data_IF_650804223917
#
_entry.id   IF_650804223917
#
_cell.length_a   1.000
_cell.length_b   1.000
_cell.length_c   1.000
_cell.angle_alpha   90.00
_cell.angle_beta   90.00
_cell.angle_gamma   90.00
#
_symmetry.space_group_name_H-M   'P 1'
#
loop_
_entity.id
_entity.type
_entity.pdbx_description
1 polymer ?
#
# COMPACT_ATOMS: atom_id res chain seq x y z
N UNK A 1 1.27 26.07 17.07
CA UNK A 1 -0.48 25.73 17.54
C UNK A 1 -1.04 23.93 17.71
N UNK A 2 -0.85 23.38 18.59
CA UNK A 2 -1.24 21.39 17.89
C UNK A 2 -1.66 21.78 16.88
N UNK A 3 -1.09 20.54 16.04
CA UNK A 3 -1.76 19.97 14.62
C UNK A 3 -3.39 19.87 14.60
N UNK A 4 -3.94 20.14 13.92
CA UNK A 4 -5.91 20.20 14.58
C UNK A 4 -5.86 18.55 13.80
N UNK A 5 -6.22 18.14 15.22
CA UNK A 5 -6.56 16.87 14.83
C UNK A 5 -7.74 16.49 14.08
N UNK A 6 -7.43 16.60 12.80
CA UNK A 6 -8.73 16.66 11.31
C UNK A 6 -9.11 14.80 11.69
N UNK A 7 -9.08 14.48 12.74
CA UNK A 7 -9.38 13.05 12.56
C UNK A 7 -11.15 12.49 12.75
N UNK A 8 -11.44 13.84 13.19
CA UNK A 8 -12.65 14.09 12.80
C UNK A 8 -13.53 14.26 11.74
N UNK A 9 -12.65 14.27 10.85
CA UNK A 9 -13.07 14.53 9.46
C UNK A 9 -13.18 13.21 8.69
N UNK A 10 -12.75 12.19 9.12
CA UNK A 10 -12.88 11.18 8.29
C UNK A 10 -14.64 10.12 8.21
N UNK A 11 -14.76 10.11 7.39
CA UNK A 11 -15.62 8.63 7.38
C UNK A 11 -15.66 7.48 8.64
N UNK A 12 -16.58 6.90 8.66
CA UNK A 12 -16.85 6.04 10.27
C UNK A 12 -15.27 4.93 9.54
N UNK A 13 -14.56 4.71 10.61
CA UNK A 13 -13.67 3.72 10.50
C UNK A 13 -14.04 2.12 10.34
N UNK A 14 -14.86 2.01 9.12
CA UNK A 14 -15.58 0.68 9.37
C UNK A 14 -15.25 -0.06 7.90
N UNK A 15 -15.01 -1.33 7.68
CA UNK A 15 -13.94 -2.37 8.49
C UNK A 15 -12.38 -1.08 8.86
N UNK A 16 -11.79 -1.28 10.48
CA UNK A 16 -10.79 -1.19 10.82
C UNK A 16 -9.76 -1.84 10.39
N UNK A 17 -8.91 -1.17 8.75
CA UNK A 17 -8.21 -1.93 8.64
C UNK A 17 -6.45 -1.98 9.68
N UNK A 18 -6.68 -1.58 11.02
CA UNK A 18 -5.42 -1.37 11.54
C UNK A 18 -5.68 -3.07 12.34
N UNK A 19 -6.77 -3.68 12.27
CA UNK A 19 -7.03 -5.09 12.93
C UNK A 19 -6.22 -5.84 12.12
N UNK A 20 -6.69 -5.82 10.54
CA UNK A 20 -6.11 -6.39 9.57
C UNK A 20 -4.47 -6.01 9.30
N UNK A 21 -4.01 -5.14 9.86
CA UNK A 21 -2.54 -5.04 10.33
C UNK A 21 -1.73 -5.97 11.87
N UNK A 22 -2.56 -5.45 12.92
CA UNK A 22 -2.27 -6.21 13.82
C UNK A 22 -2.38 -7.79 13.36
N UNK A 23 -3.18 -8.45 12.90
CA UNK A 23 -3.65 -9.50 12.25
C UNK A 23 -1.65 -10.06 12.08
N UNK A 24 -1.56 -9.83 10.54
CA UNK A 24 -0.24 -9.80 10.04
C UNK A 24 0.86 -9.97 10.66
N UNK A 25 0.99 -8.99 11.63
CA UNK A 25 2.06 -8.83 12.52
C UNK A 25 2.20 -9.85 13.51
N UNK A 26 1.04 -10.41 13.67
CA UNK A 26 1.00 -11.68 14.09
C UNK A 26 1.45 -13.05 13.63
N UNK A 27 0.91 -12.85 12.94
CA UNK A 27 1.53 -13.75 11.65
C UNK A 27 3.06 -14.09 11.55
N UNK A 28 3.45 -13.14 11.67
CA UNK A 28 5.07 -12.69 11.67
C UNK A 28 5.94 -13.14 12.67
N UNK A 29 5.31 -12.78 13.98
CA UNK A 29 5.95 -12.10 15.25
C UNK A 29 4.76 -13.10 16.41
N UNK A 30 4.94 -14.91 16.38
CA UNK A 30 4.29 -15.35 16.68
C UNK A 30 4.26 -15.31 18.41
N UNK A 31 5.24 -14.55 19.02
CA UNK A 31 5.35 -14.79 20.50
C UNK A 31 5.09 -12.81 21.27
N UNK A 32 4.44 -11.73 20.30
CA UNK A 32 4.29 -11.27 21.05
C UNK A 32 3.07 -11.16 21.80
N UNK A 33 3.21 -11.33 23.21
CA UNK A 33 2.31 -11.11 23.83
C UNK A 33 1.14 -9.64 24.31
N UNK A 34 1.26 -8.97 23.95
CA UNK A 34 0.97 -7.13 23.88
C UNK A 34 0.12 -6.85 22.67
N UNK A 35 0.51 -7.23 21.61
CA UNK A 35 -0.01 -7.54 20.29
C UNK A 35 -1.21 -8.38 20.35
N UNK A 36 -1.40 -9.45 20.63
CA UNK A 36 -2.51 -10.59 20.96
C UNK A 36 -3.75 -9.73 21.80
N UNK A 37 -3.07 -8.68 23.14
CA UNK A 37 -3.82 -8.25 24.17
C UNK A 37 -4.73 -7.25 23.20
N UNK A 38 -3.96 -6.60 22.76
CA UNK A 38 -4.57 -5.02 21.92
C UNK A 38 -5.60 -6.02 20.96
N UNK A 39 -5.48 -6.66 19.86
CA UNK A 39 -6.26 -7.39 19.18
C UNK A 39 -6.96 -7.74 19.41
N UNK A 40 -7.08 -8.56 21.04
CA UNK A 40 -8.03 -9.13 22.08
C UNK A 40 -9.05 -8.24 22.37
N UNK A 41 -8.71 -6.88 22.89
CA UNK A 41 -9.60 -5.91 23.29
C UNK A 41 -10.04 -5.29 22.18
N UNK A 42 -9.47 -4.79 20.80
CA UNK A 42 -10.16 -4.27 19.57
C UNK A 42 -11.45 -5.10 18.96
N UNK A 43 -11.06 -6.64 19.38
CA UNK A 43 -12.19 -7.62 18.62
C UNK A 43 -13.18 -7.77 19.74
N UNK A 44 -12.97 -7.19 21.36
CA UNK A 44 -14.19 -7.01 22.39
C UNK A 44 -14.77 -6.04 22.12
N UNK A 45 -14.15 -4.39 21.76
CA UNK A 45 -14.57 -3.24 21.34
C UNK A 45 -15.73 -3.10 19.71
N UNK A 46 -15.05 -4.07 18.82
CA UNK A 46 -15.62 -3.77 17.49
C UNK A 46 -16.80 -5.69 17.48
N UNK A 47 -17.10 -6.63 18.54
CA UNK A 47 -17.54 -7.88 18.53
C UNK A 47 -17.63 -8.24 17.34
N UNK A 48 -16.46 -8.61 16.73
CA UNK A 48 -16.14 -9.29 15.59
C UNK A 48 -15.80 -10.66 15.82
N UNK A 49 -16.99 -11.45 15.19
CA UNK A 49 -17.16 -12.87 15.13
C UNK A 49 -16.77 -14.10 14.01
N UNK A 50 -17.11 -13.16 12.80
CA UNK A 50 -16.03 -14.01 11.72
C UNK A 50 -14.54 -14.05 11.49
N UNK A 51 -14.16 -13.02 12.17
CA UNK A 51 -12.75 -12.29 11.49
C UNK A 51 -12.39 -13.06 13.03
N UNK A 52 -12.35 -13.11 14.22
CA UNK A 52 -12.17 -14.10 15.21
C UNK A 52 -12.08 -15.64 14.89
N UNK A 53 -13.09 -15.91 14.14
CA UNK A 53 -13.51 -17.23 13.78
C UNK A 53 -12.03 -17.56 12.33
N UNK A 54 -11.81 -16.92 12.24
CA UNK A 54 -10.48 -16.67 10.92
C UNK A 54 -9.47 -16.16 11.51
N UNK A 55 -9.63 -16.02 12.38
CA UNK A 55 -7.98 -15.79 13.22
C UNK A 55 -7.58 -17.14 13.83
N UNK A 56 -8.74 -18.08 14.21
CA UNK A 56 -8.50 -19.25 14.96
C UNK A 56 -8.37 -20.35 13.82
N UNK A 57 -8.67 -20.10 12.47
CA UNK A 57 -8.40 -20.72 11.30
C UNK A 57 -7.12 -20.94 11.08
N UNK A 58 -6.20 -19.81 11.53
CA UNK A 58 -5.00 -19.58 11.25
C UNK A 58 -3.88 -19.69 11.86
N UNK A 59 -4.42 -20.06 13.19
CA UNK A 59 -3.35 -20.91 13.95
C UNK A 59 -3.19 -19.67 15.27
N UNK A 60 -3.48 -18.06 15.41
CA UNK A 60 -3.17 -17.36 16.13
C UNK A 60 -3.17 -16.83 17.31
N UNK A 61 -4.53 -17.44 17.68
CA UNK A 61 -5.40 -16.92 19.21
C UNK A 61 -5.68 -18.49 19.24
N UNK A 62 -5.77 -18.81 20.74
CA UNK A 62 -6.57 -19.75 21.65
C UNK A 62 -7.91 -19.43 21.72
N UNK A 63 -9.13 -20.74 21.75
CA UNK A 63 -10.38 -20.85 21.94
C UNK A 63 -10.55 -20.06 23.26
N UNK A 64 -11.21 -19.50 22.94
CA UNK A 64 -12.14 -18.82 24.19
C UNK A 64 -13.45 -19.16 23.87
N UNK A 65 -14.27 -20.67 23.79
CA UNK A 65 -15.65 -20.40 23.38
C UNK A 65 -16.36 -19.71 24.42
N UNK A 66 -16.09 -19.34 25.53
CA UNK A 66 -17.24 -18.53 26.46
C UNK A 66 -17.40 -17.38 25.56
N UNK A 67 -16.16 -16.39 24.88
CA UNK A 67 -15.90 -15.04 24.63
C UNK A 67 -16.56 -15.27 23.14
N UNK A 68 -16.48 -16.16 22.63
CA UNK A 68 -17.36 -16.92 21.00
C UNK A 68 -18.82 -16.51 21.74
N UNK A 69 -19.21 -17.28 22.64
CA UNK A 69 -20.81 -17.59 22.48
C UNK A 69 -21.03 -16.12 23.14
N UNK A 70 -20.30 -15.49 24.47
CA UNK A 70 -21.09 -14.08 24.41
C UNK A 70 -20.72 -13.28 23.26
N UNK A 71 -20.12 -13.10 22.47
CA UNK A 71 -20.27 -12.27 21.82
C UNK A 71 -21.12 -12.78 20.07
N UNK A 72 -21.21 -13.49 20.03
CA UNK A 72 -22.19 -14.15 19.30
C UNK A 72 -23.48 -13.94 19.87
N UNK A 73 -24.23 -14.00 20.99
CA UNK A 73 -25.56 -13.27 21.28
C UNK A 73 -25.50 -12.06 21.30
N UNK A 74 -24.46 -11.05 21.74
CA UNK A 74 -24.49 -9.54 20.97
C UNK A 74 -24.77 -9.19 19.83
N UNK A 75 -24.51 -10.32 18.97
CA UNK A 75 -24.13 -9.80 17.47
C UNK A 75 -25.72 -10.11 17.11
N UNK A 76 -26.71 -11.48 17.57
CA UNK A 76 -27.76 -11.70 16.49
C UNK A 76 -28.51 -10.72 17.85
N UNK A 77 -28.55 -10.02 18.99
CA UNK A 77 -29.46 -9.17 19.27
C UNK A 77 -29.37 -7.93 18.36
N UNK A 78 -27.72 -7.04 18.19
CA UNK A 78 -27.81 -6.24 17.28
C UNK A 78 -28.32 -6.33 15.96
N UNK A 79 -28.11 -7.15 15.22
CA UNK A 79 -28.85 -7.98 14.15
C UNK A 79 -30.25 -7.81 14.49
N UNK A 80 -30.90 -8.29 15.05
CA UNK A 80 -32.64 -8.32 14.89
C UNK A 80 -32.77 -6.76 15.49
N UNK A 81 -32.48 -6.29 16.22
CA UNK A 81 -32.61 -4.71 16.20
C UNK A 81 -32.65 -3.93 15.00
N UNK A 82 -31.50 -4.23 13.96
CA UNK A 82 -31.51 -3.34 12.66
C UNK A 82 -31.98 -4.36 11.46
N UNK A 83 -32.71 -5.57 11.65
CA UNK A 83 -33.53 -5.97 11.05
C UNK A 83 -35.04 -5.01 11.37
N UNK A 84 -35.69 -5.31 12.53
CA UNK A 84 -36.66 -4.93 12.96
C UNK A 84 -36.52 -3.05 12.51
N UNK A 85 -35.73 -2.61 12.48
CA UNK A 85 -35.51 -0.94 11.99
C UNK A 85 -36.16 -0.93 10.56
N UNK A 86 -35.40 -1.98 10.36
CA UNK A 86 -35.86 -2.31 8.69
C UNK A 86 -37.48 -2.53 8.19
N UNK A 87 -37.64 -3.54 9.16
CA UNK A 87 -39.11 -3.86 8.64
C UNK A 87 -39.80 -2.17 9.12
N UNK A 88 -39.88 -1.84 10.12
CA UNK A 88 -40.30 -0.67 10.64
C UNK A 88 -40.03 0.18 9.65
N UNK A 89 -39.35 0.41 9.04
CA UNK A 89 -38.82 1.90 8.00
C UNK A 89 -39.29 1.36 6.97
N UNK A 90 -39.51 0.17 5.97
CA UNK A 90 -40.43 -0.62 5.27
C UNK A 90 -41.78 -0.12 5.08
N UNK A 91 -42.63 -0.03 6.46
CA UNK A 91 -43.74 0.29 6.76
C UNK A 91 -44.21 1.71 6.72
N UNK A 92 -43.12 1.95 7.47
CA UNK A 92 -43.55 3.74 7.50
C UNK A 92 -43.04 4.65 6.45
N UNK A 93 -42.11 4.74 6.24
CA UNK A 93 -40.99 5.71 5.60
C UNK A 93 -40.50 6.00 3.93
N UNK A 94 -40.38 7.10 3.68
CA UNK A 94 -39.83 6.86 1.99
C UNK A 94 -38.05 6.10 2.28
N UNK A 95 -37.95 6.12 0.57
CA UNK A 95 -36.93 5.37 0.15
C UNK A 95 -35.25 5.72 0.66
N UNK A 96 -35.02 6.96 1.29
CA UNK A 96 -34.44 7.75 2.12
C UNK A 96 -33.93 7.40 3.02
N UNK A 97 -35.00 6.39 3.98
CA UNK A 97 -34.89 6.33 5.39
C UNK A 97 -34.47 4.48 5.37
N UNK A 98 -35.29 3.60 4.59
CA UNK A 98 -34.20 2.36 3.82
C UNK A 98 -33.32 2.45 3.44
N UNK A 99 -32.64 3.61 2.88
CA UNK A 99 -30.92 3.17 2.72
C UNK A 99 -29.89 3.59 4.06
N UNK A 100 -30.69 4.43 5.13
CA UNK A 100 -30.14 4.40 6.18
C UNK A 100 -29.49 3.78 7.02
N UNK A 101 -30.66 2.50 7.00
CA UNK A 101 -31.03 1.25 7.74
C UNK A 101 -30.05 0.64 7.07
N UNK A 102 -30.35 0.26 5.57
CA UNK A 102 -29.33 -0.39 5.02
C UNK A 102 -27.85 -0.15 5.17
N UNK A 103 -28.08 0.91 5.07
CA UNK A 103 -26.31 1.47 5.31
C UNK A 103 -25.96 1.28 6.91
N UNK A 104 -26.65 1.45 8.19
CA UNK A 104 -26.06 0.83 9.21
C UNK A 104 -26.17 -0.59 9.53
N UNK A 105 -26.93 -1.32 8.63
CA UNK A 105 -26.45 -2.99 8.68
C UNK A 105 -25.57 -3.26 8.08
N UNK A 106 -25.34 -2.74 7.27
CA UNK A 106 -24.37 -3.06 6.08
C UNK A 106 -23.10 -2.53 6.89
N UNK A 107 -22.82 -1.71 7.52
CA UNK A 107 -21.56 -0.77 8.50
C UNK A 107 -21.14 -2.40 10.04
N UNK A 108 -22.62 -2.29 10.28
CA UNK A 108 -22.28 -3.10 11.02
C UNK A 108 -21.90 -4.45 10.79
N UNK A 109 -22.47 -4.90 9.73
CA UNK A 109 -21.93 -6.28 8.83
C UNK A 109 -20.41 -6.17 8.66
N UNK A 110 -19.89 -5.45 7.89
CA UNK A 110 -18.59 -4.78 7.89
C UNK A 110 -17.91 -4.99 9.10
N UNK A 111 -18.07 -4.41 10.22
CA UNK A 111 -17.62 -4.38 11.69
C UNK A 111 -17.11 -5.45 12.03
N UNK A 112 -18.16 -6.65 11.55
CA UNK A 112 -18.61 -7.88 12.12
C UNK A 112 -17.06 -8.44 11.51
N UNK A 113 -16.66 -8.34 10.22
CA UNK A 113 -16.09 -8.86 8.94
C UNK A 113 -16.91 -10.29 8.14
N UNK A 114 -18.12 -10.34 8.39
CA UNK A 114 -18.82 -11.12 7.30
C UNK A 114 -19.00 -10.47 6.10
N UNK A 115 -17.77 -11.35 4.95
CA UNK A 115 -17.70 -11.19 3.81
C UNK A 115 -18.73 -10.96 2.78
N UNK A 116 -19.45 -12.35 3.00
CA UNK A 116 -20.53 -12.09 1.95
C UNK A 116 -21.93 -11.95 1.89
N UNK A 117 -22.13 -11.67 3.57
CA UNK A 117 -23.18 -10.74 4.08
C UNK A 117 -23.11 -9.57 3.56
N UNK A 118 -22.10 -8.54 3.89
CA UNK A 118 -21.40 -7.26 3.73
C UNK A 118 -21.37 -7.04 2.34
N UNK A 119 -21.31 -8.01 1.46
CA UNK A 119 -21.17 -7.41 -0.15
C UNK A 119 -22.92 -7.66 -0.86
N UNK A 120 -23.53 -8.54 -0.28
CA UNK A 120 -25.08 -8.69 -0.49
C UNK A 120 -25.82 -7.10 0.03
N UNK A 121 -25.35 -6.91 1.06
CA UNK A 121 -26.37 -5.62 1.63
C UNK A 121 -25.87 -4.14 1.33
N UNK A 122 -24.75 -4.36 1.03
CA UNK A 122 -23.65 -3.14 0.16
C UNK A 122 -24.13 -3.25 -1.43
N UNK A 123 -24.25 -4.19 -2.22
CA UNK A 123 -25.46 -3.99 -3.48
C UNK A 123 -26.78 -3.94 -3.54
N UNK A 124 -27.85 -3.78 -2.52
CA UNK A 124 -29.11 -3.90 -2.19
C UNK A 124 -29.32 -2.15 -2.25
N UNK A 125 -28.43 -1.83 -1.02
CA UNK A 125 -28.06 -0.42 -0.50
C UNK A 125 -28.03 0.61 -1.78
N UNK A 126 -26.75 -0.37 -2.93
CA UNK A 126 -26.23 0.65 -3.82
C UNK A 126 -27.73 0.70 -5.18
N UNK A 127 -28.39 -0.09 -5.06
CA UNK A 127 -29.54 0.18 -6.19
C UNK A 127 -30.56 1.15 -5.88
N UNK A 128 -30.37 0.82 -4.19
CA UNK A 128 -31.63 1.91 -3.56
C UNK A 128 -31.34 3.27 -3.44
N UNK A 129 -30.11 3.41 -3.93
CA UNK A 129 -29.04 4.99 -3.59
C UNK A 129 -29.64 5.75 -4.96
N UNK A 130 -30.28 7.11 -4.87
CA UNK A 130 -29.74 7.81 -5.94
C UNK A 130 -29.04 8.58 -6.22
N UNK A 131 -28.35 9.49 -5.06
CA UNK A 131 -27.58 10.34 -4.53
C UNK A 131 -25.70 9.48 -5.42
N UNK A 132 -24.95 10.22 -6.65
CA UNK A 132 -23.72 10.24 -6.83
C UNK A 132 -23.03 9.68 -5.82
N UNK A 133 -22.42 11.11 -4.79
CA UNK A 133 -21.97 10.94 -3.43
C UNK A 133 -21.64 10.02 -2.72
N UNK A 134 -23.07 9.46 -2.20
CA UNK A 134 -24.00 8.10 -1.50
C UNK A 134 -23.32 6.91 -2.13
N UNK A 135 -23.38 7.01 -3.28
CA UNK A 135 -22.76 5.78 -4.63
C UNK A 135 -20.97 5.24 -4.06
N UNK A 136 -21.11 6.81 -4.32
CA UNK A 136 -19.25 6.69 -4.20
C UNK A 136 -18.69 5.97 -2.73
N UNK A 137 -19.90 6.90 -1.63
CA UNK A 137 -19.33 6.50 -0.38
C UNK A 137 -19.24 4.69 -0.19
N UNK A 138 -20.40 4.01 -0.69
CA UNK A 138 -20.50 2.64 -0.62
C UNK A 138 -19.58 2.05 -1.43
N UNK A 139 -19.09 2.75 -2.52
CA UNK A 139 -18.05 2.19 -3.26
C UNK A 139 -16.47 1.82 -2.53
N UNK A 140 -16.46 3.06 -1.65
CA UNK A 140 -15.42 2.76 -0.64
C UNK A 140 -15.17 1.87 0.22
N UNK A 141 -16.43 1.92 0.64
CA UNK A 141 -16.82 0.37 1.72
C UNK A 141 -16.61 -0.91 1.23
N UNK A 142 -16.46 -0.89 0.24
CA UNK A 142 -16.62 -2.32 -0.76
C UNK A 142 -15.33 -2.41 -1.23
N UNK A 143 -14.27 -1.84 -1.45
CA UNK A 143 -12.92 -0.91 -1.70
C UNK A 143 -12.42 -0.95 -0.25
N UNK A 144 -12.42 -0.88 1.00
CA UNK A 144 -12.06 -1.20 2.46
C UNK A 144 -12.14 -2.69 2.86
N UNK A 145 -13.12 -3.38 2.25
CA UNK A 145 -13.48 -4.66 2.65
C UNK A 145 -12.34 -5.43 1.46
N UNK A 146 -12.18 -4.77 0.34
CA UNK A 146 -11.30 -5.91 -0.78
C UNK A 146 -9.78 -5.28 0.03
N UNK A 147 -9.24 -4.31 0.38
CA UNK A 147 -7.75 -4.05 1.21
C UNK A 147 -7.86 -5.05 2.23
N UNK A 148 -9.40 -4.89 3.33
CA UNK A 148 -8.88 -5.98 4.08
C UNK A 148 -8.80 -7.06 4.08
N UNK A 149 -9.56 -8.34 3.35
CA UNK A 149 -8.91 -9.25 2.87
C UNK A 149 -7.87 -9.57 1.61
N UNK A 150 -7.41 -8.47 1.08
CA UNK A 150 -6.15 -8.69 0.32
C UNK A 150 -6.58 -8.88 -1.58
N UNK A 151 -7.84 -9.03 -1.58
CA UNK A 151 -8.41 -9.56 -2.82
C UNK A 151 -8.64 -8.86 -4.00
N UNK A 152 -7.70 -8.63 -4.89
CA UNK A 152 -7.34 -7.54 -6.14
C UNK A 152 -7.98 -7.59 -6.74
N UNK A 153 -8.80 -8.45 -7.14
CA UNK A 153 -9.57 -8.36 -8.29
C UNK A 153 -10.61 -7.96 -7.95
N UNK A 154 -11.08 -8.11 -6.79
CA UNK A 154 -12.22 -7.64 -6.33
C UNK A 154 -12.08 -5.66 -6.25
N UNK A 155 -11.00 -5.62 -5.49
CA UNK A 155 -10.55 -4.24 -5.53
C UNK A 155 -10.49 -3.36 -7.29
N UNK A 156 -9.78 -4.21 -8.41
CA UNK A 156 -9.77 -3.54 -9.67
C UNK A 156 -10.78 -3.20 -9.72
N UNK A 157 -11.97 -4.23 -10.15
CA UNK A 157 -13.49 -4.04 -10.36
C UNK A 157 -14.30 -2.88 -9.55
N UNK A 158 -13.99 -2.45 -8.39
CA UNK A 158 -14.92 -1.35 -7.48
C UNK A 158 -13.97 -0.22 -8.28
N UNK A 159 -12.72 -0.26 -8.30
CA UNK A 159 -11.89 0.58 -8.75
C UNK A 159 -12.42 1.68 -9.88
N UNK A 160 -12.50 0.53 -11.27
CA UNK A 160 -12.88 0.93 -12.43
C UNK A 160 -14.07 1.88 -12.49
N UNK A 161 -15.64 1.15 -11.42
CA UNK A 161 -16.61 1.57 -10.92
C UNK A 161 -16.63 2.92 -10.25
N UNK A 162 -15.61 3.41 -9.60
CA UNK A 162 -15.34 4.53 -8.86
C UNK A 162 -15.20 5.39 -9.37
N UNK A 163 -13.60 5.30 -10.95
CA UNK A 163 -13.44 5.96 -11.53
C UNK A 163 -14.53 6.90 -12.27
N UNK A 164 -15.47 5.75 -12.76
CA UNK A 164 -16.39 6.11 -13.90
C UNK A 164 -17.62 7.42 -13.35
N UNK A 165 -18.13 7.02 -12.01
CA UNK A 165 -18.59 7.55 -10.96
C UNK A 165 -18.25 9.06 -10.22
N UNK A 166 -16.60 8.99 -10.25
CA UNK A 166 -16.35 10.69 -9.91
C UNK A 166 -15.97 10.89 -11.42
N UNK A 167 -15.65 10.41 -12.14
CA UNK A 167 -16.00 11.67 -13.24
C UNK A 167 -17.15 11.99 -13.61
N UNK A 168 -18.14 11.17 -13.00
CA UNK A 168 -19.39 12.07 -13.36
C UNK A 168 -19.85 12.73 -12.58
N UNK A 169 -19.35 12.58 -10.85
CA UNK A 169 -19.70 13.06 -9.76
C UNK A 169 -19.23 14.92 -9.69
N UNK A 170 -17.98 14.69 -10.05
CA UNK A 170 -17.06 15.98 -10.26
C UNK A 170 -16.47 16.29 -8.75
N UNK A 171 -16.89 15.51 -7.41
CA UNK A 171 -16.62 15.96 -6.35
C UNK A 171 -14.94 15.61 -6.12
N UNK A 172 -14.02 17.08 -5.59
CA UNK A 172 -13.17 16.83 -5.84
C UNK A 172 -12.15 16.39 -4.71
N UNK A 173 -13.09 16.23 -3.03
CA UNK A 173 -12.89 15.62 -1.62
C UNK A 173 -12.75 13.79 -2.20
N UNK A 174 -13.70 13.56 -2.87
CA UNK A 174 -14.25 12.14 -3.22
C UNK A 174 -12.99 11.35 -3.94
N UNK A 175 -12.52 12.17 -5.18
CA UNK A 175 -11.53 12.20 -5.86
C UNK A 175 -9.75 11.87 -5.34
N UNK A 176 -9.54 12.61 -4.74
CA UNK A 176 -8.25 12.73 -3.83
C UNK A 176 -8.79 10.85 -2.90
N UNK A 177 -9.69 10.91 -2.43
CA UNK A 177 -10.01 9.90 -1.64
C UNK A 177 -9.46 8.46 -2.69
N UNK A 178 -10.10 8.62 -3.78
CA UNK A 178 -9.81 8.06 -4.33
C UNK A 178 -8.32 7.41 -5.11
N UNK A 179 -7.95 8.26 -5.66
CA UNK A 179 -6.11 8.30 -5.70
C UNK A 179 -5.56 7.70 -4.64
N UNK A 180 -6.28 8.04 -3.63
CA UNK A 180 -5.63 7.21 -2.25
C UNK A 180 -5.24 5.74 -2.14
N UNK A 181 -6.27 5.22 -2.62
CA UNK A 181 -7.24 4.03 -2.49
C UNK A 181 -6.50 3.49 -3.90
N UNK A 182 -6.35 3.71 -5.20
CA UNK A 182 -5.29 3.64 -5.75
C UNK A 182 -4.22 3.56 -5.81
N UNK A 183 -3.29 4.76 -5.14
CA UNK A 183 -2.16 4.58 -4.94
C UNK A 183 -1.81 3.19 -4.09
N UNK A 184 -2.65 3.12 -3.26
CA UNK A 184 -2.65 2.27 -2.06
C UNK A 184 -2.22 0.24 -3.08
N UNK A 185 -3.68 0.34 -3.87
CA UNK A 185 -3.43 -0.81 -5.01
C UNK A 185 -2.31 -0.88 -5.64
N UNK A 186 -2.16 0.12 -5.92
CA UNK A 186 -0.75 -0.06 -7.47
C UNK A 186 0.60 -0.16 -6.10
N UNK A 187 0.96 0.66 -5.06
CA UNK A 187 1.67 -0.27 -4.11
C UNK A 187 1.54 -1.72 -4.04
N UNK A 188 0.51 -1.86 -3.75
CA UNK A 188 0.51 -3.77 -3.80
C UNK A 188 0.60 -4.60 -4.55
N UNK A 189 0.87 -3.81 -6.35
CA UNK A 189 1.53 -4.87 -6.80
C UNK A 189 2.26 -4.56 -7.82
N UNK A 190 2.82 -3.81 -6.50
CA UNK A 190 4.71 -3.20 -7.07
C UNK A 190 4.90 -2.04 -8.16
N UNK A 191 4.03 -1.48 -8.49
CA UNK A 191 3.61 -0.42 -9.47
C UNK A 191 3.54 1.21 -8.61
N UNK A 192 5.09 1.05 -7.88
CA UNK A 192 5.43 1.96 -7.47
C UNK A 192 5.43 3.99 -8.11
N UNK A 193 5.62 3.48 -9.61
CA UNK A 193 5.96 5.02 -10.51
C UNK A 193 4.71 5.63 -10.63
N UNK A 194 3.29 4.34 -10.92
CA UNK A 194 2.15 5.38 -10.45
C UNK A 194 1.85 5.39 -9.01
N UNK A 195 1.75 4.97 -7.93
CA UNK A 195 1.60 4.85 -6.58
C UNK A 195 2.50 6.25 -6.67
N UNK A 196 3.47 6.15 -6.79
CA UNK A 196 4.20 7.69 -5.97
C UNK A 196 3.19 9.02 -7.06
N UNK A 197 3.04 9.04 -8.36
CA UNK A 197 2.26 9.86 -8.97
C UNK A 197 1.08 10.55 -7.90
N UNK A 198 0.06 9.19 -7.48
CA UNK A 198 -0.92 9.62 -7.40
C UNK A 198 -1.34 10.11 -5.67
N UNK A 199 -0.17 9.93 -4.89
CA UNK A 199 0.03 10.14 -3.47
C UNK A 199 0.66 11.50 -3.49
N UNK A 200 1.35 12.04 -3.98
CA UNK A 200 2.41 13.29 -4.44
C UNK A 200 1.37 14.22 -4.43
N UNK A 201 0.34 13.65 -5.90
CA UNK A 201 -0.91 14.48 -5.94
C UNK A 201 -1.94 14.85 -4.92
N UNK A 202 -1.58 14.08 -3.84
CA UNK A 202 -2.33 14.12 -2.75
C UNK A 202 -2.24 14.84 -1.34
N UNK A 203 -0.91 14.42 -1.07
CA UNK A 203 -0.54 15.23 -0.36
C UNK A 203 -0.86 16.66 0.45
N UNK A 204 -1.14 17.21 -0.15
CA UNK A 204 -1.32 19.05 -0.17
C UNK A 204 -3.02 18.24 0.62
N UNK A 205 -3.88 17.52 0.59
CA UNK A 205 -5.16 17.55 0.83
C UNK A 205 -6.01 16.11 0.77
N UNK A 206 -4.97 15.46 2.13
CA UNK A 206 -5.21 14.37 2.58
C UNK A 206 -6.53 14.29 3.92
N UNK A 207 -7.74 13.68 3.11
CA UNK A 207 -8.64 13.57 4.25
C UNK A 207 -9.24 12.19 4.24
N UNK A 208 -8.48 11.46 3.92
CA UNK A 208 -8.31 9.76 4.35
C UNK A 208 -8.02 9.25 5.92
N UNK A 209 -8.46 9.42 6.31
CA UNK A 209 -7.53 9.27 7.87
C UNK A 209 -8.64 7.80 8.62
N UNK A 210 -9.72 7.45 7.59
CA UNK A 210 -9.98 6.02 7.60
C UNK A 210 -9.19 5.15 7.20
N UNK A 211 -8.38 4.89 6.14
CA UNK A 211 -7.41 4.45 5.68
C UNK A 211 -5.76 3.98 6.10
N UNK A 212 -5.56 5.14 7.11
CA UNK A 212 -3.81 5.62 7.51
C UNK A 212 -3.83 6.53 8.42
N UNK A 213 -3.29 6.88 9.37
CA UNK A 213 -2.73 8.15 9.92
C UNK A 213 -2.04 8.95 8.53
N UNK A 214 -1.96 10.42 9.01
CA UNK A 214 -1.17 10.89 7.86
C UNK A 214 0.38 10.95 8.14
N UNK A 215 0.70 10.44 8.73
CA UNK A 215 2.01 10.18 9.20
C UNK A 215 2.66 8.98 8.40
N UNK A 216 2.28 7.87 8.68
CA UNK A 216 2.10 6.54 7.72
C UNK A 216 1.88 7.23 6.50
N UNK A 217 1.23 7.82 5.92
CA UNK A 217 0.60 8.40 4.95
C UNK A 217 2.01 8.75 4.13
N UNK A 218 2.58 9.93 4.49
CA UNK A 218 3.90 10.83 4.30
C UNK A 218 4.78 9.53 4.01
N UNK A 219 4.78 8.68 5.16
CA UNK A 219 6.06 7.10 5.44
C UNK A 219 6.15 6.17 3.64
N UNK A 220 5.00 5.90 3.51
CA UNK A 220 4.79 5.47 2.30
C UNK A 220 4.61 5.96 0.97
N UNK A 221 4.28 7.30 0.88
CA UNK A 221 4.44 8.71 -0.17
C UNK A 221 6.39 8.39 -0.68
N UNK A 222 7.12 8.86 0.77
CA UNK A 222 8.45 9.33 0.51
C UNK A 222 9.05 7.53 0.33
N UNK A 223 8.90 6.92 0.46
CA UNK A 223 9.30 5.15 -0.25
C UNK A 223 8.83 5.01 -1.30
N UNK A 224 7.76 5.34 -1.76
CA UNK A 224 7.36 5.06 -2.95
C UNK A 224 7.60 6.53 -4.28
N UNK A 225 8.28 7.53 -3.59
CA UNK A 225 8.30 8.25 -4.04
C UNK A 225 10.41 7.97 -4.55
N UNK A 226 10.87 7.90 -3.59
CA UNK A 226 12.37 7.14 -3.93
C UNK A 226 12.60 6.14 -4.51
N UNK A 227 11.56 5.18 -4.95
CA UNK A 227 11.94 4.10 -6.38
C UNK A 227 11.50 4.84 -7.48
N UNK A 228 10.27 5.53 -7.65
CA UNK A 228 9.54 5.92 -8.89
C UNK A 228 10.08 7.35 -9.43
N UNK A 229 10.93 8.67 -8.47
CA UNK A 229 11.26 9.28 -9.13
C UNK A 229 12.81 9.87 -9.62
N UNK A 230 13.35 10.56 -10.60
CA UNK A 230 14.59 10.59 -10.76
C UNK A 230 14.70 12.06 -9.69
N UNK A 231 16.31 12.02 -9.71
CA UNK A 231 16.89 12.75 -8.88
C UNK A 231 16.06 14.27 -8.57
N UNK A 232 15.83 14.66 -10.17
CA UNK A 232 15.27 16.67 -10.13
C UNK A 232 14.04 16.52 -9.74
N UNK A 233 13.39 15.43 -9.72
CA UNK A 233 12.07 15.67 -9.75
C UNK A 233 11.96 15.10 -7.96
N UNK A 234 12.90 14.74 -7.56
CA UNK A 234 12.36 14.21 -6.49
C UNK A 234 12.84 15.42 -5.20
N UNK A 235 14.03 16.38 -6.04
CA UNK A 235 14.28 17.53 -5.00
C UNK A 235 12.96 18.48 -5.10
N UNK A 236 12.30 18.73 -6.17
CA UNK A 236 11.31 19.50 -6.52
C UNK A 236 9.94 19.18 -5.46
N UNK A 237 9.83 18.05 -5.80
CA UNK A 237 8.21 17.76 -5.05
C UNK A 237 8.62 16.96 -4.16
N UNK A 238 9.48 16.48 -3.14
CA UNK A 238 9.48 16.12 -2.04
C UNK A 238 10.40 16.93 -0.91
N UNK A 239 11.97 17.14 -1.57
CA UNK A 239 12.81 17.57 -0.71
C UNK A 239 12.25 19.09 -0.55
N UNK A 240 11.26 19.86 -1.42
CA UNK A 240 11.29 21.10 -1.07
C UNK A 240 9.73 21.60 -1.00
N UNK A 241 9.52 20.00 -0.90
CA UNK A 241 7.20 20.37 -0.02
C UNK A 241 7.05 20.85 1.24
N UNK A 242 7.32 21.65 1.52
CA UNK A 242 6.77 22.08 3.00
C UNK A 242 5.96 20.98 3.95
N UNK A 243 5.10 20.95 3.13
CA UNK A 243 4.08 19.87 4.19
C UNK A 243 4.71 18.19 4.49
N UNK A 244 5.69 18.06 3.43
CA UNK A 244 6.24 16.45 3.80
C UNK A 244 7.45 17.15 4.94
N UNK A 245 8.12 17.90 4.84
CA UNK A 245 9.25 18.63 5.54
C UNK A 245 9.38 18.38 6.97
N UNK A 246 7.75 19.17 6.96
CA UNK A 246 7.00 19.40 8.55
C UNK A 246 6.73 18.04 8.94
N UNK A 247 6.08 17.55 8.35
CA UNK A 247 6.02 15.60 8.86
C UNK A 247 6.62 14.89 9.21
N UNK A 248 8.34 15.31 8.44
CA UNK A 248 9.67 14.58 8.14
C UNK A 248 10.47 14.97 9.67
N UNK A 249 10.03 15.81 10.17
CA UNK A 249 11.03 16.36 11.50
C UNK A 249 10.11 15.60 12.62
N UNK A 250 9.20 14.82 12.49
CA UNK A 250 8.77 14.01 13.95
C UNK A 250 8.84 12.75 13.56
N UNK A 251 9.41 12.56 12.26
CA UNK A 251 9.93 10.88 12.07
C UNK A 251 11.80 11.12 11.84
N UNK A 252 12.57 11.48 12.47
CA UNK A 252 14.07 11.14 12.06
C UNK A 252 14.29 10.34 11.37
N UNK A 253 13.66 8.51 11.06
CA UNK A 253 14.39 7.50 10.36
C UNK A 253 14.14 8.12 9.05
N UNK A 254 13.41 8.55 8.26
CA UNK A 254 12.77 8.54 6.72
C UNK A 254 13.37 9.54 6.59
N UNK A 255 13.23 10.93 7.46
CA UNK A 255 14.19 11.79 6.96
C UNK A 255 16.26 11.69 6.92
N UNK A 256 16.37 11.05 7.64
CA UNK A 256 18.21 10.38 7.49
C UNK A 256 17.93 9.85 6.18
N UNK A 257 17.21 9.15 6.11
CA UNK A 257 16.90 8.29 4.87
C UNK A 257 16.74 9.01 3.39
N UNK A 258 15.90 9.64 3.31
CA UNK A 258 15.50 10.49 2.45
C UNK A 258 17.06 11.83 1.93
N UNK A 259 17.29 12.33 3.00
CA UNK A 259 18.47 13.26 2.53
C UNK A 259 20.17 12.31 2.85
N UNK A 260 20.08 11.51 3.02
CA UNK A 260 21.12 10.43 2.93
C UNK A 260 21.73 10.20 1.24
N UNK A 261 20.79 9.99 1.00
CA UNK A 261 20.21 9.44 -0.94
C UNK A 261 20.86 10.81 -1.59
N UNK A 262 20.07 11.51 -0.89
CA UNK A 262 20.26 13.15 -1.97
C UNK A 262 21.65 13.74 -2.05
N UNK A 263 22.38 13.69 -0.53
CA UNK A 263 23.34 14.42 -0.09
C UNK A 263 24.78 13.57 -0.36
N UNK A 264 24.35 12.17 -1.00
CA UNK A 264 25.17 11.33 -1.64
C UNK A 264 26.07 10.95 -0.42
N UNK A 265 25.35 10.64 1.10
CA UNK A 265 25.82 9.76 2.04
C UNK A 265 25.72 8.52 2.17
N UNK A 266 26.39 7.49 1.57
CA UNK A 266 25.88 6.27 1.09
C UNK A 266 26.09 5.08 2.23
N UNK A 267 27.28 5.80 3.32
CA UNK A 267 27.13 4.76 3.97
C UNK A 267 25.83 4.67 5.49
N UNK A 268 25.90 5.96 5.43
CA UNK A 268 24.59 6.25 6.81
C UNK A 268 23.52 6.02 5.99
N UNK A 269 22.67 5.81 4.79
CA UNK A 269 21.97 5.13 3.53
C UNK A 269 21.70 4.14 3.57
N UNK A 270 22.36 3.31 3.91
CA UNK A 270 22.96 1.79 3.96
C UNK A 270 22.31 1.02 5.39
N UNK A 271 22.65 1.92 6.14
CA UNK A 271 22.40 2.06 7.97
C UNK A 271 20.94 2.42 7.72
N UNK A 272 20.50 3.26 7.07
CA UNK A 272 19.00 3.75 7.32
C UNK A 272 18.12 2.56 7.00
N UNK A 273 18.39 2.40 5.64
CA UNK A 273 17.57 0.93 4.86
C UNK A 273 17.51 -0.61 5.13
N UNK A 274 18.76 -1.02 6.06
CA UNK A 274 18.50 -1.78 6.83
C UNK A 274 17.16 -1.85 8.40
N UNK A 275 17.21 -0.74 8.60
CA UNK A 275 16.75 -0.44 9.71
C UNK A 275 15.13 -0.57 9.43
N UNK A 276 14.78 0.21 8.27
CA UNK A 276 13.29 0.95 7.34
C UNK A 276 13.06 -0.99 6.90
N UNK A 277 14.19 -1.31 6.16
CA UNK A 277 13.30 -2.95 6.22
C UNK A 277 13.20 -3.72 7.22
N UNK A 278 13.83 -3.48 8.37
CA UNK A 278 12.99 -4.31 9.44
C UNK A 278 12.31 -4.14 10.14
N UNK A 279 12.09 -2.79 10.11
CA UNK A 279 11.24 -1.89 10.75
C UNK A 279 9.92 -1.37 10.15
N UNK A 280 9.78 -1.36 9.05
CA UNK A 280 8.85 -0.50 8.18
C UNK A 280 8.15 -2.08 7.05
N UNK A 281 9.18 -2.36 6.58
CA UNK A 281 8.72 -2.97 5.44
C UNK A 281 8.31 -4.11 5.12
N UNK A 282 8.91 -5.28 6.33
CA UNK A 282 8.60 -6.57 6.69
C UNK A 282 7.15 -6.50 7.57
N UNK A 283 7.19 -5.18 8.15
CA UNK A 283 6.39 -5.83 9.03
C UNK A 283 4.78 -5.19 8.61
N UNK A 284 4.82 -4.22 7.34
CA UNK A 284 3.57 -3.82 6.65
C UNK A 284 3.20 -4.69 5.57
N UNK A 285 1.77 -5.09 5.85
CA UNK A 285 1.17 -5.94 5.08
C UNK A 285 0.90 -5.89 4.35
N UNK A 286 0.89 -4.29 3.34
CA UNK A 286 1.21 -4.12 1.74
C UNK A 286 2.61 -4.25 1.31
N UNK A 287 3.70 -4.58 1.99
CA UNK A 287 4.86 -4.06 1.61
C UNK A 287 6.18 -5.60 2.00
N UNK A 288 5.39 -5.90 2.53
CA UNK A 288 6.02 -7.40 3.22
C UNK A 288 6.54 -8.33 2.10
N UNK A 289 5.79 -8.95 1.26
CA UNK A 289 5.90 -9.82 0.09
C UNK A 289 6.72 -9.12 -0.94
N UNK A 290 6.90 -7.39 -0.85
CA UNK A 290 7.89 -7.01 -1.78
C UNK A 290 9.18 -5.93 -1.32
N UNK A 291 9.59 -6.49 0.07
CA UNK A 291 10.38 -5.70 0.80
C UNK A 291 11.74 -6.21 0.19
N UNK A 292 12.20 -7.67 -0.39
CA UNK A 292 13.11 -8.00 -1.21
C UNK A 292 13.24 -7.25 -1.95
N UNK A 293 12.28 -6.90 -3.40
CA UNK A 293 12.91 -6.28 -4.71
C UNK A 293 12.47 -4.45 -4.09
N UNK A 294 11.86 -3.86 -2.99
CA UNK A 294 12.16 -2.94 -2.50
C UNK A 294 13.60 -2.57 -2.26
N UNK A 295 14.41 -3.77 -1.67
CA UNK A 295 15.71 -2.87 -1.34
C UNK A 295 16.41 -3.44 -2.56
N UNK A 296 16.74 -4.37 -3.15
CA UNK A 296 17.30 -4.86 -4.45
C UNK A 296 17.16 -3.50 -5.45
N UNK A 297 15.96 -2.89 -5.86
CA UNK A 297 15.70 -1.59 -6.06
C UNK A 297 16.74 -0.29 -5.87
N UNK A 298 16.62 -0.31 -4.68
CA UNK A 298 17.16 1.28 -3.58
C UNK A 298 18.80 0.80 -3.46
N UNK A 299 19.11 -0.76 -4.25
CA UNK A 299 20.43 -0.62 -3.95
C UNK A 299 20.99 -0.22 -5.40
N UNK A 300 20.00 -0.58 -6.66
CA UNK A 300 20.93 -0.05 -7.84
C UNK A 300 20.90 1.26 -7.49
N UNK A 301 19.46 1.99 -7.48
CA UNK A 301 19.74 3.51 -7.69
C UNK A 301 20.83 3.97 -6.82
N UNK A 302 21.25 3.70 -5.74
CA UNK A 302 22.41 4.55 -4.98
C UNK A 302 23.40 3.90 -5.48
N UNK A 303 23.96 2.79 -6.50
CA UNK A 303 24.88 2.63 -6.94
C UNK A 303 24.85 3.40 -8.71
N UNK A 304 24.10 3.11 -9.19
CA UNK A 304 23.93 4.17 -10.36
C UNK A 304 24.47 5.44 -10.32
N UNK A 305 23.58 6.31 -9.08
CA UNK A 305 24.15 7.77 -8.97
C UNK A 305 25.63 7.80 -8.63
N UNK A 306 26.17 6.97 -7.87
CA UNK A 306 27.60 6.99 -7.45
C UNK A 306 28.39 6.48 -9.16
N UNK A 307 27.82 5.83 -9.82
CA UNK A 307 28.78 5.38 -11.05
C UNK A 307 28.42 6.51 -12.02
N UNK A 308 27.14 7.00 -11.84
CA UNK A 308 26.90 7.88 -13.28
C UNK A 308 28.02 9.52 -12.91
N UNK A 309 28.40 9.87 -11.98
CA UNK A 309 29.01 10.65 -11.86
C UNK A 309 31.01 10.32 -11.90
N UNK A 310 30.93 9.19 -12.40
CA UNK A 310 33.07 8.78 -12.37
C UNK A 310 32.62 8.10 -13.77
N UNK A 311 33.83 8.29 -14.78
CA UNK A 311 33.98 7.46 -15.93
C UNK A 311 34.75 5.67 -15.12
N UNK A 312 35.48 6.32 -14.39
CA UNK A 312 36.19 4.94 -13.72
C UNK A 312 36.60 5.35 -12.65
N UNK A 313 36.24 3.98 -11.50
CA UNK A 313 36.04 4.33 -10.10
C UNK A 313 37.05 3.36 -9.59
N UNK A 314 37.54 3.02 -8.27
CA UNK A 314 38.52 2.14 -7.84
C UNK A 314 37.52 1.49 -6.62
N UNK A 315 37.52 -0.14 -6.65
CA UNK A 315 36.37 -1.23 -6.01
C UNK A 315 36.49 -0.24 -4.36
N UNK A 316 37.93 -0.12 -4.18
CA UNK A 316 38.25 0.43 -3.14
C UNK A 316 37.66 1.59 -2.31
N UNK A 317 37.55 2.73 -3.48
CA UNK A 317 36.99 3.90 -2.88
C UNK A 317 35.54 3.73 -3.36
N UNK A 318 34.89 2.76 -3.97
CA UNK A 318 33.83 2.71 -3.58
C UNK A 318 32.86 1.76 -2.55
N UNK A 319 33.71 0.85 -2.09
CA UNK A 319 33.75 0.19 -0.90
C UNK A 319 33.34 0.63 0.67
N UNK A 320 34.37 1.82 0.41
CA UNK A 320 34.99 2.67 1.62
C UNK A 320 33.48 4.08 1.58
N UNK A 321 33.04 4.37 0.54
CA UNK A 321 32.18 5.35 -0.02
C UNK A 321 30.85 4.61 0.73
N UNK A 322 30.76 3.35 0.47
CA UNK A 322 29.01 2.64 0.98
C UNK A 322 29.21 2.25 1.87
N UNK A 323 30.90 2.21 2.76
CA UNK A 323 30.91 1.26 4.57
C UNK A 323 30.87 0.38 4.54
N UNK A 324 31.12 -0.82 2.79
CA UNK A 324 30.98 -2.20 2.90
C UNK A 324 32.22 -2.83 2.38
N UNK A 325 32.23 -4.29 2.76
CA UNK A 325 33.75 -5.15 2.04
C UNK A 325 33.52 -5.12 0.80
N UNK A 326 34.81 -5.48 0.12
CA UNK A 326 34.83 -5.31 -1.48
C UNK A 326 34.69 -6.19 -2.13
N UNK A 327 34.82 -7.75 -1.32
CA UNK A 327 34.02 -8.69 -1.72
C UNK A 327 32.58 -8.80 -1.61
N UNK A 328 31.62 -7.95 -0.81
CA UNK A 328 30.17 -8.04 -0.88
C UNK A 328 30.14 -7.48 -2.22
N UNK A 329 30.82 -6.25 -2.17
CA UNK A 329 30.42 -5.11 -3.88
C UNK A 329 30.52 -5.99 -5.04
N UNK A 330 31.54 -6.81 -4.85
CA UNK A 330 32.00 -7.48 -6.43
C UNK A 330 30.82 -8.41 -6.49
N UNK A 331 30.05 -9.18 -5.41
CA UNK A 331 28.81 -10.40 -5.55
C UNK A 331 27.66 -9.10 -6.17
N UNK A 332 27.75 -8.07 -5.05
CA UNK A 332 26.54 -7.88 -5.82
C UNK A 332 26.23 -7.30 -7.19
N UNK A 333 27.66 -6.37 -7.35
CA UNK A 333 27.63 -5.52 -8.66
C UNK A 333 27.40 -6.62 -9.83
N UNK A 334 27.96 -7.67 -9.73
CA UNK A 334 28.00 -8.70 -10.70
C UNK A 334 26.87 -9.62 -10.55
N UNK A 335 25.94 -9.50 -10.19
CA UNK A 335 24.45 -10.17 -10.14
C UNK A 335 23.99 -8.41 -10.72
N UNK A 336 23.99 -7.70 -10.25
CA UNK A 336 23.23 -6.39 -11.18
C UNK A 336 23.49 -6.31 -12.91
N UNK A 337 24.86 -6.74 -12.96
CA UNK A 337 25.69 -5.81 -14.12
C UNK A 337 25.28 -7.25 -15.28
N UNK A 338 25.02 -9.16 -14.38
CA UNK A 338 24.55 -9.81 -15.40
C UNK A 338 23.04 -9.41 -15.42
N UNK A 339 22.27 -8.65 -14.50
CA UNK A 339 21.33 -8.54 -15.12
C UNK A 339 20.71 -7.68 -16.15
N UNK A 340 21.42 -6.89 -16.28
CA UNK A 340 21.98 -5.93 -17.28
C UNK A 340 20.78 -4.75 -16.48
N UNK A 341 20.90 -4.33 -15.31
CA UNK A 341 20.66 -3.36 -14.80
C UNK A 341 21.34 -1.95 -14.28
N UNK A 342 22.77 -2.51 -14.42
CA UNK A 342 23.45 -1.73 -14.41
C UNK A 342 24.91 -1.85 -15.08
N UNK A 343 24.71 -0.54 -16.01
CA UNK A 343 25.95 -0.51 -17.02
C UNK A 343 27.14 0.38 -16.55
N UNK A 344 28.21 -0.88 -16.21
CA UNK A 344 29.38 -1.47 -15.68
C UNK A 344 30.11 -2.69 -15.83
N UNK A 345 31.02 -2.15 -16.21
CA UNK A 345 32.23 -3.52 -16.01
C UNK A 345 33.48 -3.23 -14.78
N UNK A 346 33.43 -4.51 -14.36
CA UNK A 346 34.48 -4.87 -13.39
C UNK A 346 35.41 -5.32 -13.59
N UNK A 347 36.77 -4.53 -13.61
CA UNK A 347 38.14 -5.67 -13.89
C UNK A 347 39.08 -5.76 -12.97
N UNK A 348 38.73 -6.87 -12.64
CA UNK A 348 38.94 -7.54 -10.89
C UNK A 348 40.33 -7.09 -11.10
N UNK A 349 41.36 -7.91 -11.42
CA UNK A 349 42.77 -7.70 -11.92
C UNK A 349 43.53 -6.16 -11.51
N UNK A 350 42.27 -5.29 -12.29
CA UNK A 350 43.11 -3.55 -11.46
C UNK A 350 41.73 -3.37 -10.58
N UNK A 351 41.18 -4.04 -9.87
CA UNK A 351 40.36 -3.31 -9.10
C UNK A 351 39.06 -2.17 -9.56
N UNK A 352 39.58 -1.88 -10.97
CA UNK A 352 38.76 -0.74 -11.44
C UNK A 352 37.49 -0.94 -11.61
N UNK A 353 36.54 -0.46 -11.75
CA UNK A 353 35.19 -0.40 -12.25
C UNK A 353 34.72 0.81 -13.38
N UNK A 354 35.08 0.34 -14.78
CA UNK A 354 34.69 1.02 -15.84
C UNK A 354 33.08 1.75 -16.18
N UNK A 355 32.39 2.41 -16.14
CA UNK A 355 31.23 2.47 -16.76
C UNK A 355 30.79 3.00 -18.10
N UNK A 356 30.39 1.97 -18.51
CA UNK A 356 30.06 2.02 -20.32
C UNK A 356 28.46 2.76 -19.94
N UNK A 357 28.30 3.69 -21.28
CA UNK A 357 26.99 4.64 -21.28
C UNK A 357 26.79 4.55 -22.95
N UNK A 358 25.68 3.95 -22.42
CA UNK A 358 25.24 3.03 -23.53
C UNK A 358 24.75 4.00 -24.70
N UNK A 359 24.37 3.79 -25.81
CA UNK A 359 23.59 4.90 -26.78
C UNK A 359 22.16 4.27 -26.62
N UNK A 360 20.84 5.75 -26.24
CA UNK A 360 19.98 5.71 -26.29
C UNK A 360 18.93 4.76 -26.91
N UNK A 361 19.68 4.76 -28.30
CA UNK A 361 18.99 4.25 -29.49
C UNK A 361 19.66 2.13 -29.45
N UNK A 362 20.21 2.19 -29.03
CA UNK A 362 20.63 0.74 -28.38
C UNK A 362 19.78 0.40 -27.11
N UNK A 363 19.39 0.89 -26.42
CA UNK A 363 18.47 0.93 -25.49
C UNK A 363 17.26 1.02 -25.17
N UNK A 364 16.67 1.72 -26.58
CA UNK A 364 15.29 2.14 -27.23
C UNK A 364 15.34 0.33 -28.07
N UNK A 365 16.07 -0.22 -28.69
CA UNK A 365 15.90 -1.02 -29.75
C UNK A 365 15.61 -2.50 -29.28
N UNK A 366 16.37 -2.30 -28.10
CA UNK A 366 16.78 -3.55 -27.29
C UNK A 366 15.27 -3.68 -26.75
N UNK A 367 15.10 -2.43 -25.96
CA UNK A 367 13.39 -2.35 -25.44
C UNK A 367 12.25 -2.92 -26.31
N UNK A 368 12.36 -2.59 -27.47
CA UNK A 368 11.32 -2.99 -28.70
C UNK A 368 11.24 -4.21 -28.98
N UNK A 369 12.45 -4.97 -28.94
CA UNK A 369 12.61 -6.45 -29.00
C UNK A 369 12.29 -7.43 -27.81
N UNK A 370 12.01 -7.12 -26.58
CA UNK A 370 11.84 -7.73 -25.50
C UNK A 370 9.79 -7.54 -25.51
N UNK A 371 9.50 -6.07 -25.60
CA UNK A 371 8.02 -5.55 -25.62
C UNK A 371 7.64 -6.76 -27.20
N UNK A 372 8.38 -6.72 -27.98
CA UNK A 372 7.75 -6.91 -29.38
C UNK A 372 7.88 -8.82 -29.28
N UNK A 373 8.78 -9.44 -28.60
CA UNK A 373 8.44 -10.60 -28.45
C UNK A 373 7.21 -10.98 -27.07
N UNK A 374 7.28 -10.74 -26.37
CA UNK A 374 6.23 -10.93 -25.29
C UNK A 374 4.85 -10.74 -26.60
N UNK A 375 4.40 -9.73 -27.51
CA UNK A 375 3.51 -9.87 -28.04
C UNK A 375 2.83 -10.62 -28.44
N UNK A 376 4.02 -10.84 -29.21
CA UNK A 376 4.01 -11.77 -30.59
C UNK A 376 3.83 -13.41 -29.44
N UNK A 377 4.00 -14.00 -28.29
CA UNK A 377 4.03 -15.11 -28.03
C UNK A 377 2.49 -14.92 -27.71
N UNK A 378 2.05 -13.40 -26.95
CA UNK A 378 0.60 -13.59 -26.58
C UNK A 378 -0.13 -13.73 -27.53
N UNK A 379 0.13 -13.27 -28.99
CA UNK A 379 -0.99 -13.57 -30.00
C UNK A 379 -0.77 -14.46 -30.39
N UNK A 380 0.00 -15.63 -30.57
CA UNK A 380 0.61 -16.62 -30.76
C UNK A 380 -0.45 -17.42 -29.87
N UNK A 381 -0.39 -17.47 -28.69
CA UNK A 381 -1.20 -18.43 -27.79
C UNK A 381 -3.05 -18.10 -28.35
N UNK A 382 -3.29 -16.64 -28.30
CA UNK A 382 -4.22 -16.29 -28.63
C UNK A 382 -5.24 -16.91 -29.93
N UNK A 383 -4.19 -16.90 -31.23
CA UNK A 383 -4.41 -17.54 -32.68
C UNK A 383 -4.71 -19.17 -32.02
N UNK A 384 -3.81 -19.61 -31.19
CA UNK A 384 -4.00 -21.04 -31.00
C UNK A 384 -5.89 -21.72 -30.39
N UNK A 385 -6.09 -20.60 -29.34
CA UNK A 385 -7.31 -20.76 -28.98
C UNK A 385 -8.36 -20.34 -29.76
N UNK A 386 -8.06 -19.41 -30.67
CA UNK A 386 -9.46 -19.04 -31.40
C UNK A 386 -9.73 -20.04 -32.67
N UNK A 387 -8.35 -21.05 -33.08
CA UNK A 387 -8.26 -21.82 -34.02
C UNK A 387 -9.32 -23.21 -33.91
N UNK A 388 -9.16 -23.37 -32.16
CA UNK A 388 -9.83 -24.80 -31.92
C UNK A 388 -11.50 -24.27 -31.62
#
# INVERSE_FOLDING_TARGET
MPVEDLSDEGLPKVPNLDLAQLKFLITLQPNDKSLKEKLLNEIKTNHMTPFYLECIKDGELSSDDQLIQTIRQVNEEKLKELDDKIEENEKAFGESEIRESYLAKSQYLCSIGDREQALTWLRKTYDKTVALGHRLDLIFYQLRLGLFYMDQDLIERNLDKAKTLVDEGGDWDRRNRMKVYQGLRAMSIRDFKSAAELFLDTVATFTSYELMDYQTFVTYTVICSLVALERPKLREKVIRGSEILEILHGLPLIKEYLFSLYECRYADFFRCLATIEQNLLIQDRYLAPHATYYVREMRIIAYSQLLQSYSSLTLKGMAQAFGCSENFLDKELSRFIASGRLNCKIDKVRGIIETTRPDSKNFLYQEVIKKGDLLLNRVQKLSRVINI
#
